data_IF_132081291523
#
_entry.id   IF_132081291523
#
_cell.length_a   1.000
_cell.length_b   1.000
_cell.length_c   1.000
_cell.angle_alpha   90.00
_cell.angle_beta   90.00
_cell.angle_gamma   90.00
#
_symmetry.space_group_name_H-M   'P 1'
#
loop_
_entity.id
_entity.type
_entity.pdbx_description
1 polymer ?
#
# COMPACT_ATOMS: atom_id res chain seq x y z
N UNK A 1 -29.72 -21.04 -19.46
CA UNK A 1 -28.58 -20.72 -20.35
C UNK A 1 -28.22 -19.04 -19.71
N UNK A 2 -27.13 -18.60 -19.93
CA UNK A 2 -26.83 -17.14 -19.81
C UNK A 2 -26.53 -16.55 -20.56
N UNK A 3 -26.72 -14.90 -21.03
CA UNK A 3 -26.11 -14.55 -22.34
C UNK A 3 -24.40 -14.03 -22.28
N UNK A 4 -24.04 -13.94 -20.57
CA UNK A 4 -22.64 -13.44 -20.45
C UNK A 4 -22.23 -14.27 -19.08
N UNK A 5 -21.08 -15.36 -19.40
CA UNK A 5 -20.32 -15.84 -18.24
C UNK A 5 -18.70 -14.72 -18.31
N UNK A 6 -18.49 -14.06 -16.69
CA UNK A 6 -17.50 -13.61 -16.26
C UNK A 6 -16.87 -14.34 -15.31
N UNK A 7 -15.56 -15.20 -15.87
CA UNK A 7 -14.60 -16.14 -14.83
C UNK A 7 -13.50 -15.09 -14.30
N UNK A 8 -13.93 -15.27 -12.80
CA UNK A 8 -12.81 -14.23 -12.19
C UNK A 8 -12.57 -15.16 -10.92
N UNK A 9 -11.39 -16.10 -11.00
CA UNK A 9 -11.15 -17.21 -10.60
C UNK A 9 -9.84 -17.12 -9.64
N UNK A 10 -9.38 -15.61 -9.54
CA UNK A 10 -7.84 -15.59 -9.31
C UNK A 10 -6.66 -15.59 -10.78
N UNK A 11 -5.66 -15.05 -10.35
CA UNK A 11 -4.63 -15.02 -11.19
C UNK A 11 -3.46 -16.08 -10.90
N UNK A 12 -2.23 -16.44 -11.89
CA UNK A 12 -1.07 -17.03 -12.25
C UNK A 12 -0.30 -16.57 -12.50
N UNK A 13 0.80 -16.16 -11.64
CA UNK A 13 2.07 -16.02 -12.42
C UNK A 13 2.62 -16.47 -14.07
N UNK A 14 2.78 -15.62 -15.20
CA UNK A 14 2.95 -16.10 -16.58
C UNK A 14 4.82 -16.35 -16.39
N UNK A 15 5.05 -17.90 -16.14
CA UNK A 15 6.52 -17.88 -16.36
C UNK A 15 6.84 -19.01 -17.23
N UNK A 16 6.42 -19.15 -18.42
CA UNK A 16 6.68 -20.27 -19.23
C UNK A 16 8.02 -19.73 -20.00
N UNK A 17 8.67 -18.51 -20.71
CA UNK A 17 9.25 -17.75 -20.92
C UNK A 17 10.88 -18.56 -20.17
N UNK A 18 10.82 -18.21 -18.62
CA UNK A 18 11.51 -18.08 -17.72
C UNK A 18 11.75 -20.18 -17.32
N UNK A 19 10.64 -20.98 -17.38
CA UNK A 19 10.57 -22.64 -17.11
C UNK A 19 11.62 -23.11 -18.22
N UNK A 20 11.14 -22.34 -19.53
CA UNK A 20 11.74 -22.70 -21.16
C UNK A 20 13.06 -22.48 -21.04
N UNK A 21 13.87 -21.25 -20.35
CA UNK A 21 15.07 -21.02 -20.03
C UNK A 21 16.20 -21.08 -19.04
N UNK A 22 15.46 -22.79 -18.53
CA UNK A 22 15.58 -23.12 -17.21
C UNK A 22 16.02 -22.66 -15.89
N UNK A 23 15.14 -21.32 -15.63
CA UNK A 23 15.29 -20.72 -14.50
C UNK A 23 14.45 -21.20 -13.07
N UNK A 24 14.96 -20.90 -12.14
CA UNK A 24 13.84 -21.63 -11.00
C UNK A 24 12.71 -21.01 -11.19
N UNK A 25 11.86 -22.22 -11.30
CA UNK A 25 10.36 -21.54 -10.92
C UNK A 25 9.70 -22.67 -9.74
N UNK A 26 8.26 -21.78 -8.79
CA UNK A 26 8.01 -22.45 -7.86
C UNK A 26 6.67 -22.12 -8.03
N UNK A 27 6.21 -21.07 -7.39
CA UNK A 27 4.89 -20.14 -7.86
C UNK A 27 4.74 -18.95 -8.45
N UNK A 28 6.25 -18.68 -8.63
CA UNK A 28 6.48 -17.61 -9.52
C UNK A 28 8.09 -17.69 -10.04
N UNK A 29 8.83 -17.36 -10.41
CA UNK A 29 10.23 -16.74 -10.82
C UNK A 29 11.29 -16.81 -9.68
N UNK A 30 11.38 -17.39 -8.86
CA UNK A 30 12.33 -17.14 -7.87
C UNK A 30 13.28 -16.04 -8.07
N UNK A 31 13.38 -15.16 -7.30
CA UNK A 31 14.34 -14.45 -7.11
C UNK A 31 14.92 -13.88 -5.92
N UNK A 32 16.17 -13.47 -5.69
CA UNK A 32 16.67 -12.66 -4.41
C UNK A 32 16.41 -11.54 -4.25
N UNK A 33 17.31 -11.05 -3.01
CA UNK A 33 16.77 -9.57 -2.82
C UNK A 33 16.97 -8.44 -3.69
N UNK A 34 18.24 -8.57 -4.79
CA UNK A 34 18.60 -7.66 -5.76
C UNK A 34 17.97 -8.47 -7.15
N UNK A 35 16.81 -9.00 -7.05
CA UNK A 35 15.45 -9.58 -7.59
C UNK A 35 16.40 -10.16 -8.75
N UNK A 36 17.31 -11.10 -8.76
CA UNK A 36 17.79 -11.78 -9.75
C UNK A 36 17.36 -13.28 -9.68
N UNK A 37 17.20 -13.61 -10.57
CA UNK A 37 17.14 -15.28 -10.96
C UNK A 37 18.51 -16.23 -10.21
N UNK A 38 18.44 -17.42 -10.76
CA UNK A 38 19.10 -18.38 -10.57
C UNK A 38 20.46 -17.63 -12.23
N UNK A 39 20.18 -17.56 -12.86
CA UNK A 39 20.82 -16.70 -13.76
C UNK A 39 21.51 -15.02 -13.34
N UNK A 40 22.65 -14.95 -13.28
CA UNK A 40 22.93 -13.40 -12.73
C UNK A 40 22.53 -12.60 -13.38
N UNK A 41 22.57 -12.52 -14.84
CA UNK A 41 21.83 -12.00 -16.08
C UNK A 41 20.26 -11.38 -16.13
N UNK A 42 20.00 -12.33 -15.48
CA UNK A 42 18.33 -12.67 -15.61
C UNK A 42 17.42 -12.17 -14.30
N UNK A 43 16.40 -10.68 -14.29
CA UNK A 43 15.77 -10.40 -13.19
C UNK A 43 14.40 -10.49 -13.43
N UNK A 44 13.54 -10.58 -12.81
CA UNK A 44 12.23 -10.53 -12.69
C UNK A 44 11.49 -9.89 -11.54
N UNK A 45 10.57 -8.52 -11.98
CA UNK A 45 9.85 -8.15 -11.47
C UNK A 45 8.04 -8.21 -11.53
N UNK A 46 7.29 -7.56 -10.90
CA UNK A 46 5.89 -7.23 -10.68
C UNK A 46 5.43 -8.91 -10.55
N UNK A 47 4.16 -8.97 -10.62
CA UNK A 47 3.64 -10.49 -10.18
C UNK A 47 4.01 -11.71 -10.79
N UNK A 48 5.00 -11.82 -11.77
CA UNK A 48 5.86 -12.96 -12.07
C UNK A 48 7.00 -13.12 -10.92
N UNK A 49 7.55 -12.36 -9.91
CA UNK A 49 8.62 -12.64 -9.46
C UNK A 49 8.08 -12.78 -7.77
N UNK A 50 9.03 -14.43 -7.49
CA UNK A 50 8.66 -14.96 -6.07
C UNK A 50 9.72 -14.73 -5.21
N UNK A 51 9.80 -13.53 -4.73
CA UNK A 51 10.84 -13.36 -3.46
C UNK A 51 10.06 -13.55 -2.29
N UNK A 52 9.91 -13.63 -1.04
CA UNK A 52 9.45 -13.97 0.29
C UNK A 52 8.86 -13.10 1.19
N UNK A 53 9.26 -11.97 0.66
CA UNK A 53 8.32 -10.90 0.79
C UNK A 53 7.33 -10.32 -0.11
N UNK A 54 7.46 -10.70 -0.83
CA UNK A 54 6.51 -10.35 -2.18
C UNK A 54 4.82 -10.75 -2.72
N UNK A 55 4.05 -10.01 -2.59
CA UNK A 55 2.57 -10.04 -2.58
C UNK A 55 2.24 -9.90 -3.91
N UNK A 56 1.57 -11.17 -4.69
CA UNK A 56 0.97 -11.27 -5.91
C UNK A 56 -0.20 -10.27 -5.74
N UNK A 57 -0.72 -9.21 -6.84
CA UNK A 57 -1.99 -8.71 -7.35
C UNK A 57 -1.98 -7.56 -7.25
N UNK A 58 -0.50 -6.78 -6.76
CA UNK A 58 -0.75 -5.89 -6.03
C UNK A 58 0.34 -4.57 -6.89
N UNK A 59 -0.57 -3.53 -7.11
CA UNK A 59 0.70 -2.28 -7.79
C UNK A 59 1.84 -1.94 -6.81
N UNK A 60 1.41 -1.61 -5.86
CA UNK A 60 3.06 -1.33 -4.90
C UNK A 60 3.98 -2.24 -4.83
N UNK A 61 3.84 -3.26 -4.43
CA UNK A 61 5.37 -4.36 -4.65
C UNK A 61 6.15 -4.55 -6.44
N UNK A 62 5.28 -4.33 -7.08
CA UNK A 62 5.56 -3.61 -8.69
C UNK A 62 6.37 -2.86 -8.54
N UNK A 63 5.79 -1.63 -7.91
CA UNK A 63 6.78 -0.38 -8.04
C UNK A 63 8.57 -0.41 -7.31
N UNK A 64 7.82 -0.76 -6.15
CA UNK A 64 9.05 -0.90 -5.17
C UNK A 64 10.45 -1.99 -5.84
N UNK A 65 9.27 -2.97 -6.50
CA UNK A 65 10.78 -4.26 -7.36
C UNK A 65 11.48 -3.18 -8.64
N UNK A 66 10.78 -2.24 -9.10
CA UNK A 66 10.73 -1.70 -10.15
C UNK A 66 12.23 -0.76 -10.11
N UNK A 67 11.79 -0.19 -8.47
CA UNK A 67 12.68 0.89 -8.27
C UNK A 67 14.14 0.64 -7.65
N UNK A 68 14.46 -0.77 -7.11
CA UNK A 68 15.23 -1.50 -6.86
C UNK A 68 16.09 -1.74 -7.77
N UNK A 69 15.15 -2.71 -8.67
CA UNK A 69 16.24 -3.46 -10.04
C UNK A 69 16.76 -1.66 -10.57
N UNK A 70 15.83 -0.59 -10.90
CA UNK A 70 16.61 0.35 -11.69
C UNK A 70 17.82 1.13 -11.04
N UNK A 71 17.85 1.23 -9.58
CA UNK A 71 19.17 1.80 -9.05
C UNK A 71 20.11 0.50 -8.62
N UNK A 72 20.10 -0.63 -9.48
CA UNK A 72 21.00 -1.64 -9.42
C UNK A 72 21.69 -1.43 -10.94
N UNK A 73 20.67 -1.79 -11.77
CA UNK A 73 21.31 -1.58 -13.23
C UNK A 73 21.64 -0.10 -13.54
N UNK A 74 21.55 1.08 -12.90
CA UNK A 74 22.07 2.23 -13.41
C UNK A 74 23.23 2.70 -12.74
N UNK A 75 23.32 1.97 -11.52
CA UNK A 75 24.48 2.36 -10.86
C UNK A 75 23.88 3.49 -9.94
N UNK A 76 23.03 3.50 -9.39
CA UNK A 76 22.38 5.01 -8.85
C UNK A 76 22.52 4.39 -7.60
N UNK A 77 22.09 3.13 -7.45
CA UNK A 77 22.25 2.76 -5.39
C UNK A 77 22.27 1.12 -6.28
N UNK A 78 23.81 0.84 -5.82
CA UNK A 78 24.37 -0.35 -5.97
C UNK A 78 24.45 -1.71 -4.82
N UNK A 79 23.83 -0.45 -3.58
CA UNK A 79 23.40 -1.12 -2.19
C UNK A 79 21.54 -1.88 -2.35
N UNK A 80 20.91 -1.15 -3.00
CA UNK A 80 19.27 -1.41 -3.18
C UNK A 80 19.38 -3.14 -2.34
N UNK A 81 18.32 -3.22 -2.20
CA UNK A 81 18.00 -4.73 -1.53
C UNK A 81 15.87 -4.70 -1.33
N UNK A 82 15.30 -5.10 -2.44
CA UNK A 82 14.12 -5.20 -2.17
C UNK A 82 13.91 -6.51 -0.98
N UNK A 83 13.13 -5.92 0.07
CA UNK A 83 12.89 -6.59 1.71
C UNK A 83 11.48 -7.21 2.15
N UNK A 84 10.77 -6.99 0.23
CA UNK A 84 9.22 -6.86 0.35
C UNK A 84 8.55 -5.61 0.92
N UNK A 85 7.28 -6.26 0.84
CA UNK A 85 6.02 -4.89 0.69
C UNK A 85 5.01 -5.25 2.06
N UNK A 86 4.83 -4.32 2.55
CA UNK A 86 3.61 -4.14 3.65
C UNK A 86 2.59 -4.55 2.70
N UNK A 87 1.59 -4.89 3.26
CA UNK A 87 0.25 -5.56 2.99
C UNK A 87 -0.49 -4.15 3.32
N UNK A 88 -0.79 -3.52 2.37
CA UNK A 88 -2.41 -2.73 2.81
C UNK A 88 -2.94 -2.70 1.45
N UNK A 89 -4.24 -3.39 1.68
CA UNK A 89 -5.05 -3.51 0.52
C UNK A 89 -6.34 -3.15 0.16
N UNK A 90 -6.76 -2.04 -0.60
CA UNK A 90 -7.67 -0.78 -0.62
C UNK A 90 -8.40 -1.63 -1.74
N UNK A 91 -9.89 -1.67 -1.76
CA UNK A 91 -10.90 -1.97 -2.66
C UNK A 91 -11.09 -1.08 -3.72
N UNK A 92 -10.96 -1.28 -4.80
CA UNK A 92 -11.40 -0.16 -5.63
C UNK A 92 -13.02 -0.37 -6.06
N UNK A 93 -13.73 -0.27 -5.66
CA UNK A 93 -15.41 -0.13 -5.78
C UNK A 93 -16.16 0.90 -5.75
N UNK A 94 -16.83 1.44 -6.23
CA UNK A 94 -17.70 2.51 -6.27
C UNK A 94 -18.81 2.24 -4.89
N UNK A 95 -18.68 3.07 -3.93
CA UNK A 95 -19.80 2.84 -2.61
C UNK A 95 -19.14 1.95 -1.62
N UNK A 96 -17.99 1.32 -1.89
CA UNK A 96 -17.50 0.36 -0.79
C UNK A 96 -16.04 0.93 -0.34
N UNK A 97 -16.17 1.25 0.80
CA UNK A 97 -14.94 1.58 1.73
C UNK A 97 -13.87 0.53 2.19
N UNK A 98 -13.56 -0.43 1.70
CA UNK A 98 -12.81 -1.50 2.13
C UNK A 98 -11.30 -1.91 2.02
N UNK A 99 -10.30 -1.70 2.99
CA UNK A 99 -9.36 -1.44 3.37
C UNK A 99 -8.90 -2.93 4.30
N UNK A 100 -8.05 -3.72 3.71
CA UNK A 100 -7.35 -4.72 4.61
C UNK A 100 -5.76 -4.92 4.35
N UNK A 101 -5.42 -5.36 5.66
CA UNK A 101 -3.81 -5.22 5.51
C UNK A 101 -3.27 -6.05 6.88
N UNK A 102 -2.15 -6.63 6.57
CA UNK A 102 -1.61 -7.69 7.04
C UNK A 102 -1.83 -9.18 7.55
N UNK A 103 -2.08 -9.60 8.80
CA UNK A 103 -2.53 -11.11 8.76
C UNK A 103 -3.69 -10.69 9.75
N UNK A 104 -4.83 -11.40 9.06
CA UNK A 104 -6.37 -11.55 9.64
C UNK A 104 -7.01 -12.46 10.39
N UNK A 105 -6.12 -13.72 10.24
CA UNK A 105 -6.27 -14.52 9.95
C UNK A 105 -6.74 -15.43 11.43
N UNK A 106 -6.11 -14.59 12.86
CA UNK A 106 -6.48 -14.81 14.13
C UNK A 106 -7.66 -14.62 14.82
N UNK A 107 -7.84 -15.97 15.51
CA UNK A 107 -9.31 -16.26 15.89
C UNK A 107 -9.46 -15.56 17.23
N UNK A 108 -10.63 -15.27 17.39
CA UNK A 108 -11.03 -14.05 18.46
C UNK A 108 -10.54 -14.25 19.71
N UNK A 109 -10.34 -15.97 20.48
CA UNK A 109 -9.99 -16.18 21.72
C UNK A 109 -8.60 -16.53 21.42
N UNK A 110 -7.75 -16.39 20.41
CA UNK A 110 -5.76 -16.66 19.98
C UNK A 110 -5.57 -16.11 21.26
N UNK A 111 -4.42 -16.84 21.74
CA UNK A 111 -3.77 -16.42 22.95
C UNK A 111 -2.39 -15.80 23.28
N UNK A 112 -2.60 -15.20 21.70
CA UNK A 112 -1.04 -14.55 21.43
C UNK A 112 -1.61 -13.12 20.84
N UNK A 113 -2.99 -13.11 20.62
CA UNK A 113 -3.37 -11.76 19.47
C UNK A 113 -4.48 -11.01 20.35
N UNK A 114 -4.69 -9.76 20.66
CA UNK A 114 -5.73 -8.95 20.49
C UNK A 114 -6.25 -8.83 19.86
N UNK A 115 -7.66 -9.66 19.66
CA UNK A 115 -8.58 -9.11 18.38
C UNK A 115 -9.29 -8.38 18.79
N UNK A 116 -9.85 -7.58 18.03
CA UNK A 116 -11.41 -6.15 18.59
C UNK A 116 -11.96 -6.56 17.35
N UNK A 117 -12.79 -6.48 17.43
CA UNK A 117 -14.07 -7.02 16.38
C UNK A 117 -15.37 -6.01 16.53
N UNK A 118 -15.69 -5.07 15.57
CA UNK A 118 -17.13 -4.49 15.42
C UNK A 118 -18.11 -4.81 13.72
N UNK A 119 -19.00 -5.06 14.42
CA UNK A 119 -19.92 -5.34 13.33
C UNK A 119 -21.19 -4.63 13.45
N UNK A 120 -21.56 -3.77 12.41
CA UNK A 120 -22.92 -2.61 12.55
C UNK A 120 -23.33 -3.28 11.12
N UNK A 121 -23.82 -4.05 10.55
CA UNK A 121 -24.62 -4.69 9.50
C UNK A 121 -25.68 -3.66 8.80
N UNK A 122 -26.37 -3.21 9.45
CA UNK A 122 -27.51 -2.13 9.10
C UNK A 122 -26.39 -0.77 8.68
N UNK A 123 -25.56 -0.63 9.00
CA UNK A 123 -24.51 0.74 8.33
C UNK A 123 -23.52 0.58 7.54
N UNK A 124 -23.10 -1.06 7.50
CA UNK A 124 -22.99 -1.61 6.05
C UNK A 124 -21.49 -1.61 6.87
N UNK A 125 -21.31 -1.66 8.29
CA UNK A 125 -19.63 -1.16 8.77
C UNK A 125 -19.39 -2.43 9.55
N UNK A 126 -17.84 -2.90 9.33
CA UNK A 126 -17.35 -4.07 9.56
C UNK A 126 -15.60 -4.16 10.11
N UNK A 127 -15.40 -3.86 11.34
CA UNK A 127 -13.93 -3.59 11.54
C UNK A 127 -13.76 -4.96 12.58
N UNK A 128 -12.24 -5.51 11.71
CA UNK A 128 -11.53 -6.35 12.47
C UNK A 128 -9.90 -5.84 12.64
N UNK A 129 -9.41 -5.91 13.73
CA UNK A 129 -8.01 -5.59 14.21
C UNK A 129 -7.31 -6.55 14.76
N UNK A 130 -6.35 -7.37 14.58
CA UNK A 130 -5.73 -8.22 15.29
C UNK A 130 -4.35 -7.44 15.67
N UNK A 131 -4.04 -7.07 16.70
CA UNK A 131 -2.74 -6.86 17.08
C UNK A 131 -1.53 -7.89 18.21
N UNK A 132 -0.35 -7.48 18.27
CA UNK A 132 0.73 -8.30 19.10
C UNK A 132 1.23 -6.97 19.57
N UNK A 133 1.75 -7.48 20.93
CA UNK A 133 2.54 -6.34 21.81
C UNK A 133 2.38 -4.79 21.61
N UNK A 134 0.91 -4.60 21.49
CA UNK A 134 0.17 -3.49 20.83
C UNK A 134 0.80 -2.97 19.79
N UNK A 135 1.24 -3.55 18.71
CA UNK A 135 1.13 -3.04 17.33
C UNK A 135 0.15 -4.00 16.61
N UNK A 136 -0.53 -3.28 15.39
CA UNK A 136 -1.14 -3.94 14.38
C UNK A 136 -0.68 -4.82 13.52
N UNK A 137 -0.72 -6.12 13.73
CA UNK A 137 -0.38 -7.32 13.29
C UNK A 137 -1.28 -7.45 11.98
N UNK A 138 -2.53 -7.40 11.91
CA UNK A 138 -3.66 -7.04 10.75
C UNK A 138 -4.96 -6.49 11.12
N UNK A 139 -5.80 -5.83 9.92
CA UNK A 139 -6.91 -5.33 9.81
C UNK A 139 -7.96 -5.98 8.71
N UNK A 140 -9.21 -5.87 8.82
CA UNK A 140 -10.09 -5.68 7.90
C UNK A 140 -10.86 -4.86 8.61
N UNK A 141 -11.41 -3.14 7.67
CA UNK A 141 -11.74 -2.57 7.87
C UNK A 141 -13.00 -1.79 6.53
N UNK A 142 -14.08 -2.09 6.83
CA UNK A 142 -14.97 -1.87 6.44
C UNK A 142 -16.31 -1.03 6.56
N UNK A 143 -16.47 0.40 5.38
CA UNK A 143 -17.64 1.68 5.96
C UNK A 143 -16.80 2.26 7.40
N UNK A 144 -15.15 2.10 7.24
CA UNK A 144 -14.39 2.57 8.31
C UNK A 144 -13.55 3.74 7.84
N UNK A 145 -13.63 4.68 6.88
CA UNK A 145 -12.48 5.18 5.86
C UNK A 145 -11.38 6.01 6.98
N UNK A 146 -11.89 6.66 7.95
CA UNK A 146 -10.83 7.00 9.07
C UNK A 146 -9.91 6.37 10.15
N UNK A 147 -10.99 5.09 10.06
CA UNK A 147 -10.15 4.05 11.04
C UNK A 147 -8.56 3.81 10.14
N UNK A 148 -9.39 3.78 9.16
CA UNK A 148 -8.18 2.98 7.90
C UNK A 148 -7.19 3.60 7.75
N UNK A 149 -7.24 4.99 7.55
CA UNK A 149 -6.31 5.41 7.59
C UNK A 149 -5.05 5.46 8.37
N UNK A 150 -5.77 5.27 10.38
CA UNK A 150 -5.34 5.42 11.72
C UNK A 150 -4.24 4.28 11.63
N UNK A 151 -5.33 3.05 11.24
CA UNK A 151 -4.54 1.63 11.63
C UNK A 151 -3.62 1.35 10.67
N UNK A 152 -3.79 1.67 9.53
CA UNK A 152 -2.75 1.43 7.97
C UNK A 152 -1.37 2.39 8.27
N UNK A 153 -1.52 3.56 8.98
CA UNK A 153 -0.07 4.31 9.28
C UNK A 153 0.68 3.97 10.86
N UNK A 154 -0.47 3.25 11.63
CA UNK A 154 0.44 2.35 12.62
C UNK A 154 0.98 0.76 12.43
N UNK A 155 0.59 0.47 11.83
CA UNK A 155 1.11 -1.18 10.81
C UNK A 155 2.07 -0.40 9.94
N UNK A 156 2.63 0.89 9.01
CA UNK A 156 3.15 0.81 8.02
C UNK A 156 4.48 1.04 9.03
N UNK A 157 3.85 2.06 10.29
CA UNK A 157 5.51 2.30 10.81
C UNK A 157 5.66 1.51 12.13
N UNK A 158 4.59 0.48 12.15
CA UNK A 158 5.02 -0.58 13.23
C UNK A 158 5.26 0.09 14.94
N UNK A 159 4.38 1.19 14.66
CA UNK A 159 3.99 1.66 16.22
C UNK A 159 2.66 1.36 16.77
N UNK A 160 3.14 1.77 18.47
CA UNK A 160 1.98 1.52 19.00
C UNK A 160 0.43 1.74 18.94
N UNK A 161 -0.41 0.86 18.99
CA UNK A 161 -1.55 1.10 18.63
C UNK A 161 -2.37 2.17 19.84
N UNK A 162 -3.34 2.92 19.66
CA UNK A 162 -3.71 3.59 21.01
C UNK A 162 -4.22 2.59 21.64
N UNK A 163 -4.53 2.59 23.07
CA UNK A 163 -4.84 1.46 24.02
C UNK A 163 -6.33 1.61 23.86
N UNK A 164 -6.97 2.52 23.39
CA UNK A 164 -8.54 2.84 23.31
C UNK A 164 -9.07 1.95 21.62
N UNK A 165 -9.11 0.83 21.52
CA UNK A 165 -8.98 0.06 20.01
C UNK A 165 -10.63 0.05 19.84
N UNK A 166 -11.49 0.41 20.79
CA UNK A 166 -13.13 0.47 20.33
C UNK A 166 -12.81 2.41 19.82
N UNK A 167 -12.50 2.78 20.40
CA UNK A 167 -12.22 4.24 19.35
C UNK A 167 -11.25 4.34 18.43
N UNK A 168 -10.58 3.98 18.18
CA UNK A 168 -9.57 3.73 17.01
C UNK A 168 -10.68 2.83 16.07
N UNK A 169 -11.04 1.80 15.90
CA UNK A 169 -12.13 1.16 14.98
C UNK A 169 -13.31 2.28 15.02
N UNK A 170 -13.95 2.97 15.66
CA UNK A 170 -14.44 4.03 15.31
C UNK A 170 -13.84 5.39 14.64
N UNK A 171 -12.84 5.17 14.36
CA UNK A 171 -11.93 6.59 14.04
C UNK A 171 -12.13 7.60 14.12
N UNK A 172 -12.56 7.60 16.04
CA UNK A 172 -12.53 8.43 17.17
C UNK A 172 -11.23 8.74 17.88
N UNK A 173 -10.17 7.67 17.78
CA UNK A 173 -8.70 7.47 18.48
C UNK A 173 -8.45 9.13 18.28
N UNK A 174 -8.37 9.93 18.79
CA UNK A 174 -7.48 11.20 18.50
C UNK A 174 -6.08 11.04 18.45
N UNK A 175 -5.88 11.36 17.06
CA UNK A 175 -4.33 11.43 16.18
C UNK A 175 -3.68 11.57 18.05
N UNK A 176 -2.76 10.73 18.06
CA UNK A 176 -1.78 11.12 19.24
C UNK A 176 -1.13 12.40 17.89
N UNK A 177 -1.03 13.38 18.70
CA UNK A 177 -0.31 14.83 18.23
C UNK A 177 0.25 14.41 16.99
N UNK A 178 -0.89 14.84 16.00
CA UNK A 178 -0.73 15.05 13.89
C UNK A 178 1.04 15.00 13.67
N UNK A 179 1.42 13.13 13.77
CA UNK A 179 2.70 12.99 13.52
C UNK A 179 2.78 14.12 12.59
N UNK A 180 4.32 14.68 12.88
CA UNK A 180 5.02 15.58 11.64
C UNK A 180 5.15 14.34 10.26
N UNK A 181 4.81 13.66 9.81
CA UNK A 181 4.79 13.23 8.54
C UNK A 181 3.29 13.81 7.85
N UNK A 182 1.92 14.39 8.81
CA UNK A 182 1.25 14.79 8.24
C UNK A 182 1.53 16.48 7.76
N UNK A 183 2.29 17.14 8.32
CA UNK A 183 2.64 18.53 7.99
C UNK A 183 2.88 18.64 6.57
N UNK A 184 2.52 19.39 5.35
CA UNK A 184 3.19 19.00 4.13
C UNK A 184 4.50 20.22 4.39
N UNK A 185 4.46 20.96 5.35
CA UNK A 185 6.14 21.77 5.77
C UNK A 185 7.21 20.54 5.66
N UNK A 186 6.85 19.46 7.00
CA UNK A 186 7.66 18.90 7.44
C UNK A 186 7.63 17.64 7.05
N UNK A 187 6.48 17.54 5.91
CA UNK A 187 7.47 15.72 5.37
C UNK A 187 8.48 15.89 4.32
N UNK A 188 9.82 14.76 4.43
CA UNK A 188 10.30 14.90 3.40
C UNK A 188 9.36 14.80 1.83
N UNK A 189 10.41 15.24 0.81
CA UNK A 189 10.03 15.04 -0.10
C UNK A 189 9.82 13.40 -1.34
N UNK A 190 10.74 12.38 -0.56
CA UNK A 190 10.83 11.33 -0.90
C UNK A 190 9.48 10.32 -0.52
N UNK A 191 8.54 11.14 0.35
CA UNK A 191 7.58 10.17 0.60
C UNK A 191 6.78 9.97 -0.29
N UNK A 192 6.60 8.74 -0.43
CA UNK A 192 5.08 8.53 -1.21
C UNK A 192 4.12 8.75 -1.17
N UNK A 193 3.28 9.60 -1.44
CA UNK A 193 1.82 10.47 -1.30
C UNK A 193 0.81 9.47 -1.98
N UNK A 194 0.92 9.12 -3.17
CA UNK A 194 -0.04 8.06 -3.77
C UNK A 194 0.67 6.74 -4.10
N UNK A 195 0.19 5.56 -3.24
CA UNK A 195 1.35 4.25 -3.34
C UNK A 195 0.35 3.37 -4.52
N UNK A 196 -0.96 3.78 -5.35
CA UNK A 196 -1.02 3.41 -6.61
C UNK A 196 -0.42 3.61 -7.79
N UNK A 197 -0.13 5.09 -8.21
CA UNK A 197 1.00 5.80 -9.36
C UNK A 197 2.36 5.98 -8.88
N UNK A 198 2.45 5.41 -7.60
CA UNK A 198 4.19 5.84 -6.91
C UNK A 198 4.59 7.49 -7.01
N UNK A 199 3.58 8.05 -6.31
CA UNK A 199 3.75 9.63 -6.43
C UNK A 199 4.57 9.83 -5.19
N UNK A 200 5.20 11.02 -5.15
CA UNK A 200 6.16 11.26 -4.41
C UNK A 200 5.72 12.82 -4.36
N UNK A 201 5.62 13.45 -2.54
CA UNK A 201 5.89 14.78 -2.32
C UNK A 201 6.55 15.66 -3.03
N UNK A 202 7.48 15.19 -3.75
CA UNK A 202 8.51 15.97 -4.85
C UNK A 202 7.74 15.76 -6.14
N UNK A 203 7.32 15.00 -5.94
CA UNK A 203 6.88 14.86 -8.03
C UNK A 203 5.37 15.83 -7.88
N UNK A 204 4.65 15.89 -6.83
CA UNK A 204 3.56 17.05 -6.41
C UNK A 204 4.49 18.71 -6.39
N UNK A 205 5.19 18.90 -5.78
CA UNK A 205 6.21 20.02 -5.41
C UNK A 205 6.56 20.22 -7.16
N UNK A 206 6.97 19.33 -7.65
CA UNK A 206 7.27 19.68 -9.28
C UNK A 206 6.28 19.82 -10.16
N UNK A 207 4.86 19.23 -10.04
CA UNK A 207 3.75 19.72 -10.79
C UNK A 207 3.41 21.08 -10.60
N UNK A 208 3.44 21.16 -9.41
CA UNK A 208 3.06 22.82 -8.94
C UNK A 208 3.95 23.95 -9.47
N UNK A 209 5.18 23.50 -9.41
CA UNK A 209 6.61 24.29 -10.00
C UNK A 209 6.38 24.44 -11.55
N UNK A 210 5.77 23.35 -12.50
CA UNK A 210 5.61 23.31 -13.86
C UNK A 210 3.44 23.67 -14.13
N UNK A 211 3.17 24.23 -13.19
CA UNK A 211 1.83 25.00 -13.22
C UNK A 211 0.16 24.52 -12.89
N UNK A 212 1.00 23.07 -12.23
CA UNK A 212 -0.26 22.54 -11.52
C UNK A 212 -1.16 23.58 -10.05
N UNK A 213 -2.36 23.77 -10.29
CA UNK A 213 -2.83 24.69 -9.05
C UNK A 213 -4.13 23.60 -8.30
N UNK A 214 -4.48 22.88 -8.71
CA UNK A 214 -5.92 21.67 -8.36
C UNK A 214 -5.17 20.64 -8.43
N UNK A 215 -5.94 19.51 -7.27
CA UNK A 215 -6.03 18.50 -7.63
C UNK A 215 -6.36 17.80 -8.67
N UNK A 216 -7.03 18.03 -9.58
CA UNK A 216 -7.57 17.95 -10.82
C UNK A 216 -6.26 18.09 -11.99
N UNK A 217 -4.96 19.02 -11.35
CA UNK A 217 -4.56 19.16 -11.94
C UNK A 217 -3.05 18.70 -11.77
N UNK A 218 -3.03 18.08 -10.18
CA UNK A 218 -2.18 17.11 -9.79
C UNK A 218 -2.35 15.74 -10.72
N UNK A 219 -3.70 15.69 -10.61
CA UNK A 219 -4.21 14.08 -11.43
C UNK A 219 -3.66 14.24 -12.75
N UNK A 220 -3.72 15.40 -13.71
CA UNK A 220 -3.06 15.17 -14.99
C UNK A 220 -1.66 15.53 -15.03
N UNK A 221 -1.21 15.73 -14.05
CA UNK A 221 0.29 15.92 -14.45
C UNK A 221 1.01 14.39 -13.64
N UNK A 222 0.52 13.93 -12.81
CA UNK A 222 1.14 12.80 -12.09
C UNK A 222 0.31 11.51 -12.19
N UNK A 223 -0.79 11.94 -12.11
CA UNK A 223 -1.90 10.56 -11.52
C UNK A 223 -1.92 10.70 -10.50
N UNK A 224 -1.28 10.95 -9.69
CA UNK A 224 -2.21 10.81 -7.80
C UNK A 224 -3.64 11.18 -8.10
N UNK A 225 -4.47 10.76 -6.95
CA UNK A 225 -5.88 10.38 -6.59
C UNK A 225 -6.41 9.79 -7.64
N UNK A 226 -5.69 9.19 -8.59
CA UNK A 226 -6.80 8.83 -10.29
C UNK A 226 -7.02 6.97 -9.64
N UNK A 227 -6.29 6.16 -8.76
CA UNK A 227 -5.86 5.04 -8.57
C UNK A 227 -7.51 4.52 -7.31
N UNK A 228 -6.70 4.51 -5.88
CA UNK A 228 -7.66 3.98 -5.22
C UNK A 228 -8.50 5.32 -4.35
N UNK A 229 -7.70 6.68 -4.85
CA UNK A 229 -8.28 7.64 -3.92
C UNK A 229 -8.11 8.30 -3.21
N UNK A 230 -7.40 6.70 -1.77
CA UNK A 230 -6.80 7.15 -0.72
C UNK A 230 -5.61 8.00 -0.36
N UNK A 231 -5.51 8.58 -1.26
CA UNK A 231 -4.82 10.27 -1.00
C UNK A 231 -4.83 11.22 -1.64
N UNK A 232 -6.17 11.37 -1.75
CA UNK A 232 -6.73 12.91 -2.07
C UNK A 232 -6.73 13.81 -0.95
N UNK A 233 -7.06 13.54 0.52
CA UNK A 233 -6.88 14.42 1.08
C UNK A 233 -5.37 14.83 1.56
N UNK A 234 -5.17 14.03 1.43
CA UNK A 234 -3.42 14.63 1.51
C UNK A 234 -2.54 15.43 0.02
N UNK A 235 -3.20 14.89 -0.98
CA UNK A 235 -2.89 16.07 -2.20
C UNK A 235 -3.17 17.17 -2.44
N UNK A 236 -5.19 17.00 -1.50
CA UNK A 236 -5.40 18.53 -1.47
C UNK A 236 -4.76 19.72 -0.26
N UNK A 237 -4.65 18.90 0.93
CA UNK A 237 -3.59 19.56 1.59
C UNK A 237 -2.28 20.12 1.60
N UNK A 238 -1.53 19.07 0.72
CA UNK A 238 -0.30 19.83 0.07
C UNK A 238 -0.67 20.71 -1.06
N UNK A 239 -1.70 20.84 -2.10
CA UNK A 239 -1.72 21.47 -2.84
C UNK A 239 -2.60 22.89 -1.59
N UNK A 240 -3.48 23.28 -1.11
CA UNK A 240 -3.73 24.17 0.21
C UNK A 240 -2.08 24.59 0.45
N UNK A 241 -1.18 24.10 1.06
CA UNK A 241 -0.10 24.63 1.67
C UNK A 241 0.87 25.08 0.47
N UNK A 242 0.94 24.45 0.12
CA UNK A 242 1.59 25.24 -1.34
C UNK A 242 0.94 26.81 -1.93
N UNK A 243 0.07 26.76 -2.29
CA UNK A 243 -0.65 27.83 -2.25
C UNK A 243 -0.42 29.27 -1.00
N UNK A 244 -0.08 28.36 0.19
CA UNK A 244 0.29 29.56 0.97
C UNK A 244 1.74 29.98 1.25
N UNK A 245 1.98 29.25 0.47
CA UNK A 245 3.52 29.50 0.48
C UNK A 245 3.81 30.12 -0.66
N UNK A 246 3.44 30.07 -2.10
CA UNK A 246 3.68 30.87 -3.23
C UNK A 246 3.94 32.37 -3.40
#
# INVERSE_FOLDING_TARGET
PADLVVVSAGVRAETGLAEAAGLTIDRGIVVDDSLRTNDPRVHAIGDVAQHPGTVSGLVQPAWEQAEVLAGLLTGADTAARYRGTSVVTRLKARGIDLSALGDVHAELDAEDDEVVCLSDPKRGRYAKLVLRDDRVRGAILLGVPDAAATVAHHYDNGTPAPSDRLALLLGRALPAEAAPAQNPATMPGSVTVCKCNNVTKSALVEAWRGGARSTGDFAKATRAATGCGGCSDVVDGIATWLASTA
#
